data_IF_447317228493
#
_entry.id   IF_447317228493
#
_cell.length_a   1.000
_cell.length_b   1.000
_cell.length_c   1.000
_cell.angle_alpha   90.00
_cell.angle_beta   90.00
_cell.angle_gamma   90.00
#
_symmetry.space_group_name_H-M   'P 1'
#
loop_
_entity.id
_entity.type
_entity.pdbx_description
1 polymer ?
#
# COMPACT_ATOMS: atom_id res chain seq x y z
N UNK A 1 -61.35 33.84 17.66
CA UNK A 1 -59.92 34.46 16.75
C UNK A 1 -59.25 32.97 16.87
N UNK A 2 -58.44 32.75 15.65
CA UNK A 2 -57.38 31.84 15.46
C UNK A 2 -56.01 31.93 15.14
N UNK A 3 -55.05 31.40 16.37
CA UNK A 3 -53.96 31.39 16.42
C UNK A 3 -52.88 31.24 15.35
N UNK A 4 -52.47 31.60 14.00
CA UNK A 4 -51.53 30.51 13.46
C UNK A 4 -50.08 30.61 13.50
N UNK A 5 -49.82 29.62 13.92
CA UNK A 5 -48.26 29.55 14.93
C UNK A 5 -47.55 29.04 13.86
N UNK A 6 -46.21 29.94 13.21
CA UNK A 6 -45.74 29.86 11.96
C UNK A 6 -44.54 29.29 12.79
N UNK A 7 -44.46 28.08 12.55
CA UNK A 7 -43.43 27.35 12.44
C UNK A 7 -42.51 27.07 11.22
N UNK A 8 -41.38 28.23 11.96
CA UNK A 8 -39.84 28.14 11.04
C UNK A 8 -39.34 26.70 10.56
N UNK A 9 -39.68 25.99 9.90
CA UNK A 9 -38.48 24.93 9.80
C UNK A 9 -37.68 25.23 9.20
N UNK A 10 -36.64 25.75 9.39
CA UNK A 10 -34.94 25.31 9.50
C UNK A 10 -33.80 24.31 8.64
N UNK A 11 -34.43 24.24 7.41
CA UNK A 11 -33.64 23.07 6.98
C UNK A 11 -32.23 23.37 6.65
N UNK A 12 -31.75 22.70 7.85
CA UNK A 12 -30.14 22.46 7.51
C UNK A 12 -29.92 21.88 6.32
N UNK A 13 -29.18 22.44 5.05
CA UNK A 13 -28.86 21.37 3.93
C UNK A 13 -27.59 21.74 4.36
N UNK A 14 -27.64 19.78 4.96
CA UNK A 14 -25.99 19.58 4.98
C UNK A 14 -25.49 19.66 3.34
N UNK A 15 -24.50 19.86 3.06
CA UNK A 15 -24.16 20.29 1.65
C UNK A 15 -23.18 18.28 2.11
N UNK A 16 -23.62 17.48 1.39
CA UNK A 16 -22.97 16.13 1.20
C UNK A 16 -22.28 16.49 0.18
N UNK A 17 -20.91 17.05 0.00
CA UNK A 17 -19.86 17.43 -0.99
C UNK A 17 -19.82 15.99 -1.56
N UNK A 18 -20.04 15.95 -3.04
CA UNK A 18 -20.41 14.70 -4.12
C UNK A 18 -18.54 14.21 -4.10
N UNK A 19 -18.53 13.57 -3.20
CA UNK A 19 -17.15 12.94 -3.16
C UNK A 19 -16.47 12.38 -4.59
N UNK A 20 -16.27 13.46 -5.45
CA UNK A 20 -15.42 13.41 -6.34
C UNK A 20 -14.28 12.29 -6.20
N UNK A 21 -13.78 11.41 -6.50
CA UNK A 21 -12.37 10.49 -6.52
C UNK A 21 -10.99 11.33 -6.94
N UNK A 22 -10.88 12.10 -5.95
CA UNK A 22 -9.83 12.84 -5.91
C UNK A 22 -8.43 11.92 -6.24
N UNK A 23 -8.22 11.73 -7.58
CA UNK A 23 -6.95 10.52 -8.26
C UNK A 23 -5.53 11.43 -7.87
N UNK A 24 -5.19 12.46 -7.15
CA UNK A 24 -3.87 12.83 -6.49
C UNK A 24 -4.26 13.69 -5.38
N UNK A 25 -3.61 13.50 -3.86
CA UNK A 25 -3.60 13.77 -2.76
C UNK A 25 -3.63 15.58 -2.74
N UNK A 26 -3.68 16.32 -1.25
CA UNK A 26 -3.93 17.87 -1.06
C UNK A 26 -1.68 17.52 -1.11
N UNK A 27 -1.09 18.52 -1.23
CA UNK A 27 0.39 18.57 -1.27
C UNK A 27 0.84 17.92 -0.83
N UNK A 28 0.85 16.77 -2.16
CA UNK A 28 1.78 15.41 -2.14
C UNK A 28 3.29 16.52 -2.81
N UNK A 29 3.45 16.94 -3.90
CA UNK A 29 4.94 17.28 -4.34
C UNK A 29 5.78 17.90 -3.35
N UNK A 30 5.02 18.52 -2.01
CA UNK A 30 5.86 19.41 -1.40
C UNK A 30 6.31 17.99 -0.04
N UNK A 31 5.48 17.17 0.26
CA UNK A 31 5.73 15.62 1.20
C UNK A 31 6.88 15.00 0.00
N UNK A 32 6.49 14.74 -1.44
CA UNK A 32 7.47 14.10 -1.85
C UNK A 32 8.46 14.76 -1.82
N UNK A 33 8.91 16.00 -1.92
CA UNK A 33 10.37 16.70 -2.06
C UNK A 33 10.90 16.43 -0.30
N UNK A 34 10.33 17.00 0.32
CA UNK A 34 10.08 16.40 1.86
C UNK A 34 10.67 15.22 2.45
N UNK A 35 10.24 14.21 1.78
CA UNK A 35 10.78 12.89 2.39
C UNK A 35 10.98 11.98 1.14
N UNK A 36 10.86 11.84 0.11
CA UNK A 36 11.72 10.95 -1.12
C UNK A 36 12.94 11.47 -2.05
N UNK A 37 14.11 11.11 -1.66
CA UNK A 37 15.03 10.60 -2.98
C UNK A 37 15.20 9.89 -3.96
N UNK A 38 15.92 10.01 -4.80
CA UNK A 38 16.21 9.47 -5.91
C UNK A 38 17.92 9.20 -5.49
N UNK A 39 18.51 8.16 -5.93
CA UNK A 39 20.05 7.95 -5.77
C UNK A 39 20.91 8.83 -4.83
N UNK A 40 19.58 9.09 -3.54
CA UNK A 40 20.60 10.28 -2.19
C UNK A 40 19.79 11.16 -2.66
N UNK A 41 19.97 11.77 -3.82
CA UNK A 41 19.13 13.04 -4.26
C UNK A 41 17.65 13.61 -4.40
N UNK A 42 17.39 14.83 -3.52
CA UNK A 42 16.09 15.33 -3.08
C UNK A 42 15.45 15.49 -4.55
N UNK A 43 13.82 15.26 -4.95
CA UNK A 43 13.41 15.29 -5.86
C UNK A 43 12.45 16.63 -5.78
N UNK A 44 12.49 17.12 -7.01
CA UNK A 44 11.50 18.70 -7.01
C UNK A 44 10.33 18.53 -6.76
N UNK A 45 10.05 17.76 -7.92
CA UNK A 45 8.95 17.72 -9.02
C UNK A 45 8.15 18.76 -9.66
N UNK A 46 9.40 19.37 -10.49
CA UNK A 46 9.45 20.15 -11.40
C UNK A 46 9.43 19.07 -12.49
N UNK A 47 8.99 19.82 -13.65
CA UNK A 47 8.67 19.81 -15.23
C UNK A 47 9.79 18.79 -15.52
N UNK A 48 10.85 18.41 -15.17
CA UNK A 48 12.03 17.96 -15.58
C UNK A 48 11.67 16.48 -14.60
N UNK A 49 11.62 16.61 -13.42
CA UNK A 49 11.48 15.70 -12.44
C UNK A 49 10.21 14.94 -12.94
N UNK A 50 8.93 15.26 -13.00
CA UNK A 50 7.47 15.15 -13.27
C UNK A 50 7.75 13.65 -14.66
N UNK A 51 8.58 14.33 -16.08
CA UNK A 51 8.80 13.91 -17.15
C UNK A 51 9.45 12.23 -16.72
N UNK A 52 10.79 12.57 -16.31
CA UNK A 52 11.90 11.28 -15.84
C UNK A 52 11.52 10.58 -15.26
N UNK A 53 10.04 10.84 -14.02
CA UNK A 53 9.76 9.89 -13.38
C UNK A 53 8.55 9.44 -13.63
N UNK A 54 7.37 9.68 -14.63
CA UNK A 54 6.09 9.55 -14.43
C UNK A 54 5.54 8.59 -14.37
N UNK A 55 6.28 7.04 -14.40
CA UNK A 55 5.30 5.87 -14.41
C UNK A 55 5.58 5.66 -13.25
N UNK A 56 6.18 6.57 -12.21
CA UNK A 56 6.45 5.98 -10.96
C UNK A 56 5.72 6.81 -10.08
N UNK A 57 4.81 8.08 -10.60
CA UNK A 57 4.31 8.49 -9.67
C UNK A 57 3.08 8.18 -8.92
N UNK A 58 2.29 7.28 -9.35
CA UNK A 58 0.69 7.19 -8.62
C UNK A 58 0.68 7.07 -7.46
N UNK A 59 1.80 6.34 -6.94
CA UNK A 59 1.56 6.04 -5.35
C UNK A 59 1.75 7.24 -4.31
N UNK A 60 3.01 8.23 -5.13
CA UNK A 60 3.26 9.30 -4.50
C UNK A 60 2.41 10.07 -4.63
N UNK A 61 1.89 10.76 -6.10
CA UNK A 61 0.57 11.60 -5.95
C UNK A 61 -0.49 11.38 -4.97
N UNK A 62 -0.69 10.15 -4.49
CA UNK A 62 -1.89 9.85 -3.47
C UNK A 62 -1.30 9.70 -1.76
N UNK A 63 0.28 10.44 -1.41
CA UNK A 63 0.44 10.32 -0.29
C UNK A 63 0.64 9.36 -0.24
N UNK A 64 0.77 7.68 -0.79
CA UNK A 64 0.39 6.07 -0.65
C UNK A 64 1.65 6.24 -0.92
N UNK A 65 2.66 5.89 0.18
CA UNK A 65 4.26 5.20 -0.38
C UNK A 65 4.04 3.55 0.01
N UNK A 66 3.33 2.82 0.94
CA UNK A 66 3.07 1.65 0.42
C UNK A 66 2.22 0.76 -0.36
N UNK A 67 1.30 2.20 -1.21
CA UNK A 67 0.27 1.41 -2.31
C UNK A 67 -0.69 0.85 -1.77
N UNK A 68 -1.11 1.10 0.04
CA UNK A 68 -2.37 0.34 0.25
C UNK A 68 -3.56 0.51 -0.21
N UNK A 69 -4.62 -0.59 -0.04
CA UNK A 69 -5.85 -0.61 -0.73
C UNK A 69 -7.04 -0.15 0.49
N UNK A 70 -8.37 0.60 0.09
CA UNK A 70 -9.02 0.55 0.90
C UNK A 70 -9.50 1.39 1.72
N UNK A 71 -10.65 2.31 1.75
CA UNK A 71 -11.39 3.04 2.53
C UNK A 71 -11.93 3.88 4.12
N UNK A 72 -11.10 2.86 4.50
CA UNK A 72 -11.00 3.16 6.16
C UNK A 72 -10.33 3.46 7.07
N UNK A 73 -8.70 3.87 6.53
CA UNK A 73 -7.75 3.92 7.22
C UNK A 73 -7.86 5.26 7.50
N UNK A 74 -7.08 5.63 8.73
CA UNK A 74 -7.00 7.20 9.38
C UNK A 74 -6.21 8.01 8.53
N UNK A 75 -6.96 9.15 8.57
CA UNK A 75 -6.49 10.35 7.77
C UNK A 75 -6.21 10.17 6.16
N UNK A 76 -7.00 9.34 5.65
CA UNK A 76 -7.36 9.40 4.23
C UNK A 76 -8.59 10.13 3.96
N UNK A 77 -8.48 10.72 2.58
CA UNK A 77 -9.24 11.59 1.89
C UNK A 77 -9.74 10.82 0.76
N UNK A 78 -9.89 9.56 0.70
CA UNK A 78 -10.37 8.88 -0.51
C UNK A 78 -9.43 8.30 -1.21
N UNK A 79 -10.06 7.49 -2.31
CA UNK A 79 -9.59 6.45 -3.07
C UNK A 79 -9.28 6.78 -4.69
N UNK A 80 -8.72 6.29 -5.17
CA UNK A 80 -8.33 5.97 -6.81
C UNK A 80 -9.52 5.14 -7.45
N UNK A 81 -9.17 5.60 -8.58
CA UNK A 81 -10.19 4.39 -9.45
C UNK A 81 -9.89 3.17 -9.99
N UNK A 82 -8.67 2.64 -8.77
CA UNK A 82 -8.62 1.06 -8.57
C UNK A 82 -9.00 0.76 -7.28
N UNK A 83 -8.80 1.84 -6.31
CA UNK A 83 -9.00 1.03 -4.53
C UNK A 83 -7.87 1.42 -4.07
N UNK A 84 -6.70 2.35 -4.32
CA UNK A 84 -6.08 2.69 -3.59
C UNK A 84 -6.41 3.53 -2.40
N UNK A 85 -5.78 3.81 -1.38
CA UNK A 85 -6.31 5.13 -0.55
C UNK A 85 -4.63 6.09 -1.23
N UNK A 86 -5.59 7.10 -1.01
CA UNK A 86 -5.03 9.02 -1.05
C UNK A 86 -5.14 9.40 0.30
N UNK A 87 -4.21 10.08 1.20
CA UNK A 87 -3.84 10.30 1.97
C UNK A 87 -3.99 11.76 2.66
N UNK A 88 -3.77 12.25 3.73
CA UNK A 88 -3.88 13.95 3.70
C UNK A 88 -2.31 14.45 3.98
N UNK A 89 -1.73 12.76 4.41
CA UNK A 89 -0.41 13.05 4.90
C UNK A 89 0.41 11.78 4.54
N UNK A 90 1.72 11.32 4.15
CA UNK A 90 1.86 10.36 3.62
C UNK A 90 2.41 9.32 5.13
N UNK A 91 2.64 9.94 5.91
CA UNK A 91 2.87 9.22 7.45
C UNK A 91 1.56 8.19 7.94
N UNK A 92 0.26 8.69 7.16
CA UNK A 92 -0.77 7.89 7.26
C UNK A 92 -0.75 6.61 6.52
N UNK A 93 -0.31 6.88 5.12
CA UNK A 93 0.32 5.54 4.54
C UNK A 93 1.08 4.46 5.50
N UNK A 94 2.28 5.06 5.97
CA UNK A 94 3.23 4.38 6.91
C UNK A 94 2.10 3.23 7.87
N UNK A 95 1.54 4.51 8.28
CA UNK A 95 0.67 3.60 9.50
C UNK A 95 -0.27 2.97 9.06
N UNK A 96 -0.57 2.60 8.00
CA UNK A 96 -1.78 1.57 7.53
C UNK A 96 -0.95 0.33 7.22
N UNK A 97 0.52 0.82 6.91
CA UNK A 97 1.23 -0.53 6.30
C UNK A 97 1.58 -1.20 7.61
N UNK A 98 1.92 -0.46 8.75
CA UNK A 98 2.43 -1.37 10.29
C UNK A 98 1.48 -1.68 10.66
N UNK A 99 -0.04 -1.24 10.66
CA UNK A 99 -1.68 -1.70 11.02
C UNK A 99 -2.33 -2.64 10.45
N UNK A 100 -1.83 -3.02 9.40
CA UNK A 100 -1.68 -3.98 8.28
C UNK A 100 -0.77 -5.03 9.03
N UNK A 101 0.30 -4.99 9.19
CA UNK A 101 1.50 -5.58 9.92
C UNK A 101 1.00 -6.42 11.16
N UNK A 102 0.51 -5.54 11.87
CA UNK A 102 0.16 -5.83 13.22
C UNK A 102 -1.13 -7.34 12.82
N UNK A 103 -1.62 -7.06 11.41
CA UNK A 103 -3.12 -7.87 11.28
C UNK A 103 -2.63 -9.36 10.82
N UNK A 104 -1.12 -8.88 10.68
CA UNK A 104 -0.66 -10.36 9.96
C UNK A 104 0.38 -11.07 11.23
N UNK A 105 0.63 -10.33 11.62
CA UNK A 105 1.41 -10.96 13.28
C UNK A 105 0.43 -11.69 13.64
N UNK A 106 -0.54 -11.32 14.16
CA UNK A 106 -1.30 -11.78 14.58
C UNK A 106 -1.90 -13.02 14.41
N UNK A 107 -2.02 -13.18 13.11
CA UNK A 107 -2.39 -14.37 12.49
C UNK A 107 -1.11 -15.66 11.78
N UNK A 108 0.03 -15.25 12.61
CA UNK A 108 1.34 -15.74 12.68
C UNK A 108 1.87 -15.48 11.32
N UNK A 109 1.58 -14.72 10.49
CA UNK A 109 2.35 -14.19 9.59
C UNK A 109 3.46 -12.78 9.51
N UNK A 110 4.56 -13.77 9.84
CA UNK A 110 5.95 -13.23 10.54
C UNK A 110 7.33 -13.63 9.17
N UNK A 111 7.17 -14.10 8.64
CA UNK A 111 8.41 -14.18 7.52
C UNK A 111 8.07 -13.22 6.06
N UNK A 112 8.68 -12.76 5.65
CA UNK A 112 8.77 -12.01 4.72
C UNK A 112 7.89 -12.44 3.42
N UNK A 113 8.10 -13.91 3.12
CA UNK A 113 7.56 -14.46 1.91
C UNK A 113 5.50 -14.35 2.64
N UNK A 114 5.43 -14.97 3.84
CA UNK A 114 4.67 -15.13 4.17
C UNK A 114 3.22 -13.53 4.34
N UNK A 115 4.20 -12.55 4.48
CA UNK A 115 3.60 -10.93 4.24
C UNK A 115 3.75 -10.94 2.69
N UNK A 116 4.44 -10.89 1.74
CA UNK A 116 4.53 -10.52 0.82
C UNK A 116 3.41 -11.07 -0.32
N UNK A 117 3.51 -12.74 -0.25
CA UNK A 117 2.41 -13.55 -0.82
C UNK A 117 0.90 -12.75 -0.44
N UNK A 118 0.58 -12.64 0.87
CA UNK A 118 -1.03 -11.75 0.98
C UNK A 118 -0.76 -10.03 0.31
N UNK A 119 0.14 -9.68 -0.12
CA UNK A 119 0.02 -7.79 -0.49
C UNK A 119 -0.15 -8.21 -2.07
N UNK A 120 1.30 -9.09 -2.41
CA UNK A 120 1.74 -9.39 -4.07
C UNK A 120 1.48 -11.10 -4.26
N UNK A 121 0.04 -11.72 -4.24
CA UNK A 121 0.01 -13.23 -4.26
C UNK A 121 0.30 -13.81 -5.72
N UNK A 122 0.81 -14.79 -5.72
CA UNK A 122 1.34 -15.28 -6.86
C UNK A 122 0.51 -15.24 -7.83
N UNK A 123 -1.17 -15.92 -7.66
CA UNK A 123 -2.36 -16.10 -8.74
C UNK A 123 -2.97 -14.64 -8.94
N UNK A 124 -2.04 -13.49 -8.93
CA UNK A 124 -2.59 -12.03 -9.40
C UNK A 124 -2.05 -11.49 -9.90
N UNK A 125 -2.31 -10.87 -11.30
CA UNK A 125 -1.67 -10.33 -12.55
C UNK A 125 -1.57 -8.86 -12.42
N UNK A 126 -0.46 -8.30 -11.72
CA UNK A 126 0.27 -6.90 -11.68
C UNK A 126 0.36 -6.01 -13.08
N UNK A 127 -1.40 -5.92 -13.15
CA UNK A 127 -1.81 -4.95 -14.29
C UNK A 127 -2.05 -5.91 -15.24
N UNK A 128 -2.13 -7.02 -15.87
CA UNK A 128 -2.86 -7.95 -16.85
C UNK A 128 -3.55 -8.83 -16.50
N UNK A 129 -5.07 -7.81 -16.67
CA UNK A 129 -6.28 -8.34 -16.85
C UNK A 129 -6.75 -9.95 -16.74
N UNK A 130 -7.51 -10.04 -15.27
CA UNK A 130 -8.07 -11.12 -15.33
C UNK A 130 -9.56 -11.01 -15.97
N UNK A 131 -10.27 -10.19 -15.17
CA UNK A 131 -11.59 -9.83 -15.44
C UNK A 131 -11.93 -8.68 -13.69
N UNK A 132 -12.70 -5.87 -14.16
CA UNK A 132 -12.75 -4.93 -13.46
C UNK A 132 -14.05 -4.53 -13.70
N UNK A 133 -14.53 -3.52 -12.06
CA UNK A 133 -15.99 -3.50 -12.27
C UNK A 133 -16.72 -4.91 -12.20
N UNK A 134 -16.19 -6.02 -11.41
CA UNK A 134 -16.68 -7.49 -10.88
C UNK A 134 -15.69 -8.35 -10.45
N UNK A 135 -14.59 -7.75 -10.33
CA UNK A 135 -13.24 -8.50 -10.74
C UNK A 135 -12.55 -8.72 -9.29
N UNK A 136 -11.95 -10.40 -9.50
CA UNK A 136 -11.04 -10.61 -7.70
C UNK A 136 -9.92 -11.44 -8.16
N UNK A 137 -9.56 -12.17 -7.21
CA UNK A 137 -8.01 -11.80 -6.97
C UNK A 137 -6.72 -13.09 -6.61
N UNK A 138 -7.60 -14.28 -7.06
CA UNK A 138 -6.64 -15.98 -6.55
C UNK A 138 -7.12 -16.92 -7.03
N UNK A 139 -6.35 -18.14 -7.30
CA UNK A 139 -6.83 -19.27 -7.70
C UNK A 139 -7.55 -20.06 -7.09
N UNK A 140 -7.50 -19.68 -5.61
CA UNK A 140 -8.80 -20.67 -4.38
C UNK A 140 -9.71 -19.92 -3.82
N UNK A 141 -9.94 -18.79 -4.87
CA UNK A 141 -10.91 -17.59 -4.06
C UNK A 141 -11.37 -16.54 -5.10
N UNK A 142 -11.23 -16.10 -6.09
CA UNK A 142 -11.06 -15.31 -7.29
C UNK A 142 -11.80 -15.95 -8.29
N UNK A 143 -12.76 -15.22 -8.80
CA UNK A 143 -13.25 -15.59 -9.83
C UNK A 143 -11.89 -16.13 -10.90
N UNK A 144 -12.00 -17.35 -11.26
CA UNK A 144 -11.22 -18.30 -12.38
C UNK A 144 -10.71 -17.13 -13.62
N UNK A 145 -9.55 -17.41 -14.48
CA UNK A 145 -9.44 -16.44 -15.75
C UNK A 145 -10.33 -17.04 -16.77
N UNK A 146 -10.94 -16.58 -17.83
CA UNK A 146 -11.82 -16.53 -18.38
C UNK A 146 -11.44 -17.95 -19.62
N UNK A 147 -12.48 -18.68 -19.73
CA UNK A 147 -12.59 -20.37 -20.55
C UNK A 147 -12.08 -20.21 -21.77
N UNK A 148 -10.71 -20.84 -21.95
CA UNK A 148 -9.83 -20.74 -22.50
C UNK A 148 -8.34 -19.53 -22.93
N UNK A 149 -8.02 -19.03 -21.35
CA UNK A 149 -7.18 -18.58 -21.19
C UNK A 149 -6.00 -19.61 -21.30
N UNK A 150 -4.91 -19.22 -22.49
CA UNK A 150 -3.29 -19.75 -22.48
C UNK A 150 -2.61 -19.50 -22.50
N UNK A 151 -2.21 -18.31 -21.03
CA UNK A 151 -1.38 -17.86 -20.57
C UNK A 151 -0.90 -18.98 -19.31
N UNK A 152 0.15 -18.92 -18.82
CA UNK A 152 1.07 -19.58 -17.93
C UNK A 152 -0.28 -19.09 -16.32
N UNK A 153 -0.81 -20.56 -15.90
CA UNK A 153 -1.66 -20.29 -14.68
C UNK A 153 -0.61 -19.70 -13.14
N UNK A 154 -0.32 -18.75 -12.70
CA UNK A 154 0.15 -17.75 -11.87
C UNK A 154 0.52 -18.49 -10.65
N UNK A 155 0.37 -20.15 -10.81
CA UNK A 155 0.44 -21.08 -9.51
C UNK A 155 1.68 -20.41 -8.26
N UNK A 156 1.58 -20.79 -6.83
CA UNK A 156 2.86 -20.47 -6.17
C UNK A 156 3.67 -21.72 -6.61
N UNK A 157 4.94 -21.55 -6.69
CA UNK A 157 6.13 -22.08 -7.07
C UNK A 157 6.41 -23.05 -5.84
N UNK A 158 6.45 -24.70 -6.17
CA UNK A 158 6.15 -25.88 -5.45
C UNK A 158 7.71 -25.76 -4.60
N UNK A 159 8.76 -25.63 -4.72
CA UNK A 159 10.40 -25.08 -3.90
C UNK A 159 10.40 -23.58 -3.66
N UNK A 160 9.21 -23.08 -3.48
CA UNK A 160 9.26 -21.43 -3.39
C UNK A 160 10.04 -20.83 -4.10
N UNK A 161 10.75 -20.93 -5.01
CA UNK A 161 11.57 -20.11 -5.90
C UNK A 161 10.80 -20.23 -7.63
N UNK A 162 10.15 -18.67 -7.91
CA UNK A 162 9.87 -18.85 -8.99
C UNK A 162 10.73 -19.24 -10.09
N UNK A 163 10.40 -19.23 -11.36
CA UNK A 163 10.79 -19.62 -12.71
C UNK A 163 11.19 -18.39 -13.24
N UNK A 164 12.40 -17.62 -13.99
CA UNK A 164 12.50 -16.69 -14.43
C UNK A 164 11.31 -15.81 -14.86
N UNK A 165 10.91 -16.53 -15.75
CA UNK A 165 10.16 -16.02 -16.66
C UNK A 165 8.15 -15.97 -16.23
N UNK A 166 8.24 -16.24 -14.43
CA UNK A 166 6.68 -16.37 -13.63
C UNK A 166 7.02 -14.89 -13.71
N UNK A 167 7.71 -14.36 -12.92
CA UNK A 167 7.96 -13.14 -12.04
C UNK A 167 7.96 -11.93 -13.23
N UNK A 168 8.26 -12.19 -14.28
CA UNK A 168 7.86 -11.71 -15.93
C UNK A 168 6.11 -11.98 -16.24
N UNK A 169 5.53 -12.64 -15.70
CA UNK A 169 4.00 -12.92 -16.42
C UNK A 169 3.19 -12.58 -15.21
N UNK A 170 3.80 -12.68 -14.12
CA UNK A 170 2.56 -12.96 -13.04
C UNK A 170 3.21 -12.05 -11.42
N UNK A 171 2.39 -11.82 -10.85
CA UNK A 171 2.86 -11.40 -9.68
C UNK A 171 4.68 -11.82 -8.47
N UNK A 172 5.13 -10.86 -8.37
CA UNK A 172 6.45 -11.81 -7.48
C UNK A 172 6.37 -11.41 -6.25
N UNK A 173 6.07 -11.93 -5.46
CA UNK A 173 6.05 -11.67 -3.98
C UNK A 173 7.51 -12.41 -3.58
N UNK A 174 7.85 -13.19 -4.29
CA UNK A 174 9.57 -13.61 -3.93
C UNK A 174 10.66 -12.41 -3.88
N UNK A 175 10.27 -11.16 -5.17
CA UNK A 175 11.13 -10.30 -5.03
C UNK A 175 10.39 -8.81 -4.39
N UNK A 176 9.70 -9.23 -3.43
CA UNK A 176 9.31 -8.32 -2.43
C UNK A 176 9.81 -8.75 -1.14
N UNK A 177 9.52 -10.11 -0.96
CA UNK A 177 10.29 -10.98 0.63
C UNK A 177 11.83 -10.66 0.18
N UNK A 178 12.80 -11.10 -0.88
CA UNK A 178 14.24 -10.85 -1.17
C UNK A 178 14.75 -9.65 -0.62
N UNK A 179 14.08 -8.14 -0.55
CA UNK A 179 13.67 -7.09 -0.27
C UNK A 179 13.71 -6.73 1.03
N UNK A 180 12.76 -7.44 1.63
CA UNK A 180 12.58 -7.25 3.13
C UNK A 180 13.39 -7.52 4.33
N UNK A 181 13.46 -9.28 3.77
CA UNK A 181 14.14 -10.38 4.35
C UNK A 181 15.64 -9.80 4.57
N UNK A 182 16.37 -9.56 3.33
CA UNK A 182 18.09 -8.61 3.32
C UNK A 182 18.20 -7.38 3.99
N UNK A 183 16.78 -6.78 4.34
CA UNK A 183 17.24 -5.66 4.88
C UNK A 183 17.13 -5.61 6.53
N UNK A 184 17.18 -6.26 6.90
CA UNK A 184 17.04 -7.14 8.26
C UNK A 184 17.88 -8.65 8.40
N UNK A 185 18.84 -8.62 7.29
CA UNK A 185 19.91 -9.84 7.46
C UNK A 185 19.10 -11.17 7.79
N UNK A 186 17.92 -11.26 7.10
CA UNK A 186 17.44 -13.13 7.54
C UNK A 186 17.00 -13.68 6.16
N UNK A 187 16.69 -14.81 6.32
CA UNK A 187 15.77 -15.67 5.16
C UNK A 187 14.83 -15.25 4.86
N UNK A 188 14.15 -15.57 3.82
CA UNK A 188 12.62 -14.96 3.27
C UNK A 188 11.82 -15.72 3.93
N UNK A 189 12.06 -17.12 4.90
CA UNK A 189 10.70 -17.88 5.45
C UNK A 189 11.21 -17.39 7.05
N UNK A 190 12.31 -16.46 7.25
CA UNK A 190 12.65 -16.82 8.90
C UNK A 190 11.87 -15.44 8.92
N UNK A 191 11.05 -15.62 10.80
CA UNK A 191 10.71 -14.31 11.56
C UNK A 191 11.41 -12.99 10.73
N UNK A 192 10.47 -11.41 10.62
CA UNK A 192 11.22 -10.73 10.45
C UNK A 192 11.32 -9.90 11.94
N UNK A 193 10.86 -10.38 12.87
CA UNK A 193 10.78 -9.81 14.21
C UNK A 193 10.24 -7.72 14.25
N UNK A 194 9.60 -8.39 13.33
CA UNK A 194 9.00 -6.69 13.72
C UNK A 194 8.18 -6.21 14.44
N UNK A 195 7.55 -7.47 15.39
CA UNK A 195 6.61 -7.01 16.49
C UNK A 195 7.65 -7.83 17.82
N UNK A 196 7.65 -7.09 19.34
CA UNK A 196 7.81 -7.99 20.37
C UNK A 196 6.89 -8.74 20.71
N UNK A 197 7.06 -9.88 21.81
CA UNK A 197 5.87 -10.53 22.36
C UNK A 197 4.82 -10.16 22.97
N UNK A 198 4.88 -8.69 23.50
CA UNK A 198 3.71 -8.06 23.96
C UNK A 198 2.88 -7.32 22.50
N UNK A 199 3.73 -7.46 21.92
CA UNK A 199 3.16 -6.48 20.50
C UNK A 199 3.67 -4.98 20.46
N UNK A 200 4.70 -4.91 20.98
CA UNK A 200 5.59 -3.27 20.87
C UNK A 200 5.94 -3.43 19.69
N UNK A 201 6.29 -2.37 18.68
CA UNK A 201 6.76 -2.58 17.36
C UNK A 201 8.23 -2.52 17.28
N UNK A 202 9.01 -3.46 16.99
CA UNK A 202 10.65 -2.99 17.03
C UNK A 202 10.89 -2.09 15.68
N UNK A 203 10.97 -1.04 15.97
CA UNK A 203 11.16 0.28 14.96
C UNK A 203 12.43 0.22 14.20
N UNK A 204 13.60 -0.63 14.87
CA UNK A 204 14.41 -0.66 13.27
C UNK A 204 14.05 -1.53 12.72
N UNK A 205 13.68 -2.99 12.72
CA UNK A 205 13.71 -3.90 11.70
C UNK A 205 12.29 -3.20 10.66
N UNK A 206 11.35 -2.60 11.47
CA UNK A 206 10.13 -1.69 10.71
C UNK A 206 10.65 -0.83 10.22
N UNK A 207 11.53 0.36 10.01
CA UNK A 207 11.93 0.97 9.58
C UNK A 207 12.68 0.24 8.01
N UNK A 208 13.92 -0.75 8.43
CA UNK A 208 14.28 -1.73 7.10
C UNK A 208 13.64 -2.10 6.17
N UNK A 209 12.54 -2.88 7.14
CA UNK A 209 11.60 -3.46 6.38
C UNK A 209 10.60 -2.37 5.01
N UNK A 210 10.24 -1.84 6.05
CA UNK A 210 8.78 -0.77 4.77
C UNK A 210 9.62 0.32 4.18
N UNK A 211 11.18 0.68 4.47
CA UNK A 211 12.18 0.99 3.64
C UNK A 211 12.20 0.52 2.38
N UNK A 212 12.37 -0.88 2.05
CA UNK A 212 12.50 -1.63 1.33
C UNK A 212 11.20 -1.88 0.30
N UNK A 213 10.04 -1.99 1.35
CA UNK A 213 8.83 -2.16 0.21
C UNK A 213 8.53 -1.06 0.16
N UNK A 214 9.00 0.31 1.03
CA UNK A 214 8.37 1.44 -0.26
C UNK A 214 8.86 1.98 -1.62
N UNK A 215 10.55 1.82 -1.44
CA UNK A 215 11.25 1.62 -2.39
C UNK A 215 11.38 0.84 -3.97
N UNK A 216 10.28 0.00 -3.36
CA UNK A 216 10.05 -1.12 -4.30
C UNK A 216 8.66 -0.53 -5.19
N UNK A 217 7.59 0.07 -4.26
CA UNK A 217 6.15 0.42 -4.46
C UNK A 217 6.44 1.73 -5.37
N UNK A 218 6.81 2.62 -4.53
CA UNK A 218 7.39 4.00 -5.40
C UNK A 218 8.40 4.79 -6.49
N UNK A 219 9.18 3.56 -6.28
CA UNK A 219 11.11 3.51 -7.18
C UNK A 219 11.96 4.76 -6.58
N UNK A 220 11.49 5.18 -4.99
CA UNK A 220 12.43 5.78 -4.39
C UNK A 220 12.10 6.08 -3.01
N UNK A 221 13.40 6.10 -2.25
CA UNK A 221 13.90 6.11 -1.06
C UNK A 221 13.14 7.32 0.00
N UNK A 222 12.32 6.53 0.71
CA UNK A 222 11.07 7.21 1.79
C UNK A 222 12.44 7.73 3.21
N UNK A 223 12.16 8.73 3.51
CA UNK A 223 12.81 9.20 4.85
C UNK A 223 12.03 8.64 6.00
N UNK A 224 14.03 8.43 6.71
CA UNK A 224 13.27 7.61 8.15
C UNK A 224 12.68 8.01 8.93
N UNK A 225 12.80 8.79 9.10
CA UNK A 225 11.88 10.11 10.10
C UNK A 225 10.24 10.17 9.75
N UNK A 226 9.91 10.32 8.66
CA UNK A 226 7.94 9.68 8.21
C UNK A 226 7.99 8.31 8.70
N UNK A 227 8.84 7.51 8.50
CA UNK A 227 8.66 5.94 8.67
C UNK A 227 8.32 6.00 10.18
N UNK A 228 9.34 6.47 10.99
CA UNK A 228 9.78 6.65 12.46
C UNK A 228 7.78 6.92 12.98
N UNK A 229 7.64 8.27 12.48
CA UNK A 229 6.32 8.91 12.96
C UNK A 229 5.27 7.83 12.52
N UNK A 230 5.45 7.35 11.53
CA UNK A 230 4.42 6.36 11.06
C UNK A 230 4.21 5.08 11.79
N UNK A 231 5.25 4.25 12.59
CA UNK A 231 5.33 3.83 12.97
C UNK A 231 4.79 3.94 14.82
N UNK A 232 4.88 4.90 14.92
CA UNK A 232 4.73 5.76 16.08
C UNK A 232 3.16 6.09 16.45
N UNK A 233 2.55 6.53 15.30
CA UNK A 233 1.14 6.71 15.16
C UNK A 233 0.35 5.36 14.92
N UNK A 234 1.02 4.38 14.66
CA UNK A 234 0.65 2.97 14.96
C UNK A 234 0.36 2.83 16.42
N UNK A 235 1.82 2.48 16.70
CA UNK A 235 1.84 1.86 18.22
C UNK A 235 1.82 0.57 18.27
N UNK A 236 1.06 0.18 19.59
CA UNK A 236 1.41 -1.40 20.28
C UNK A 236 0.38 -2.42 19.03
N UNK A 237 0.81 -2.87 18.19
CA UNK A 237 -0.22 -4.34 17.92
C UNK A 237 -1.12 -5.17 18.90
N UNK A 238 -1.42 -4.46 19.77
CA UNK A 238 -2.77 -5.06 20.43
C UNK A 238 -4.04 -5.56 19.37
#
# INVERSE_FOLDING_TARGET
MIRVVFIRLAFFLFAISPSVAQDTAPDWKKFGSEYLTYNGQALTFDAADLQRHQNRLRCVKMNNYGCVMGRSWQGAAGNDKAGHAIFQHPKWSVRAVVRDYCSKNRRGLRSAMQIAETYSPWCDTLGTVGVRNGWGRSCAGGPQPPTGFKGPLCAKPANGTPAAGQCGSCNCPDGVARGMAASVNVGINDNLALFGADGSPNVGNLVAVLGSKFRRETGFAVNEGLIKEGIELAGQCR
#
